data_IF_805110128724
#
_entry.id   IF_805110128724
#
_cell.length_a   1.000
_cell.length_b   1.000
_cell.length_c   1.000
_cell.angle_alpha   90.00
_cell.angle_beta   90.00
_cell.angle_gamma   90.00
#
_symmetry.space_group_name_H-M   'P 1'
#
loop_
_entity.id
_entity.type
_entity.pdbx_description
1 polymer ?
#
# COMPACT_ATOMS: atom_id res chain seq x y z
N UNK A 1 -14.53 28.62 -5.79
CA UNK A 1 -14.62 27.27 -6.73
C UNK A 1 -13.85 26.52 -6.05
N UNK A 2 -14.68 25.88 -5.08
CA UNK A 2 -14.02 25.08 -4.55
C UNK A 2 -13.93 23.73 -4.66
N UNK A 3 -12.69 23.75 -4.86
CA UNK A 3 -12.10 22.22 -5.14
C UNK A 3 -12.54 21.12 -4.35
N UNK A 4 -13.68 20.43 -4.23
CA UNK A 4 -14.50 19.11 -3.37
C UNK A 4 -13.92 17.94 -3.84
N UNK A 5 -13.57 16.99 -3.56
CA UNK A 5 -13.89 15.78 -3.57
C UNK A 5 -11.96 14.53 -3.41
N UNK A 6 -11.25 15.26 -2.22
CA UNK A 6 -10.04 13.85 -2.48
C UNK A 6 -11.11 13.21 -1.10
N UNK A 7 -11.31 12.25 -1.87
CA UNK A 7 -11.95 11.15 -0.67
C UNK A 7 -10.82 10.12 -0.18
N UNK A 8 -9.92 10.90 0.78
CA UNK A 8 -8.96 9.89 1.81
C UNK A 8 -9.89 8.91 2.32
N UNK A 9 -9.50 7.58 1.53
CA UNK A 9 -10.13 6.33 2.61
C UNK A 9 -9.17 6.47 3.86
N UNK A 10 -9.11 7.18 4.79
CA UNK A 10 -8.27 6.66 6.33
C UNK A 10 -8.74 5.61 6.58
N UNK A 11 -8.02 4.49 6.63
CA UNK A 11 -7.94 3.36 7.52
C UNK A 11 -7.58 2.92 8.89
N UNK A 12 -8.36 4.13 9.32
CA UNK A 12 -7.69 4.01 11.12
C UNK A 12 -8.58 2.35 11.57
N UNK A 13 -7.82 1.26 11.45
CA UNK A 13 -8.15 0.53 12.52
C UNK A 13 -7.41 -0.76 12.21
N UNK A 14 -6.99 -1.17 13.34
CA UNK A 14 -6.17 -2.64 13.71
C UNK A 14 -6.66 -3.91 12.86
N UNK A 15 -5.70 -4.38 12.10
CA UNK A 15 -5.68 -5.64 11.15
C UNK A 15 -6.96 -6.15 11.10
N UNK A 16 -8.25 -6.15 10.43
CA UNK A 16 -9.12 -6.00 10.09
C UNK A 16 -9.91 -6.12 8.34
N UNK A 17 -9.45 -6.87 7.79
CA UNK A 17 -9.54 -6.97 6.21
C UNK A 17 -10.12 -5.35 5.73
N UNK A 18 -9.01 -4.43 5.13
CA UNK A 18 -9.24 -3.58 4.21
C UNK A 18 -10.92 -3.93 3.41
N UNK A 19 -11.74 -2.79 3.48
CA UNK A 19 -12.98 -2.89 2.94
C UNK A 19 -13.20 -2.02 1.84
N UNK A 20 -13.78 -2.70 0.19
CA UNK A 20 -14.27 -2.13 -0.80
C UNK A 20 -13.22 -1.33 -1.59
N UNK A 21 -11.98 -2.41 -2.08
CA UNK A 21 -11.61 -1.92 -3.23
C UNK A 21 -9.95 -2.82 -3.52
N UNK A 22 -9.83 -3.70 -4.16
CA UNK A 22 -8.95 -4.86 -5.00
C UNK A 22 -7.58 -4.67 -4.02
N UNK A 23 -7.30 -3.98 -2.98
CA UNK A 23 -6.31 -4.56 -2.65
C UNK A 23 -6.49 -5.48 -1.47
N UNK A 24 -7.60 -5.95 -0.93
CA UNK A 24 -8.00 -6.62 -0.02
C UNK A 24 -7.15 -8.35 0.01
N UNK A 25 -6.84 -8.71 1.04
CA UNK A 25 -5.78 -10.15 0.90
C UNK A 25 -4.52 -10.10 -0.11
N UNK A 26 -4.56 -8.82 -0.51
CA UNK A 26 -3.05 -8.67 -1.83
C UNK A 26 -1.78 -8.61 -1.05
N UNK A 27 -2.11 -7.87 0.12
CA UNK A 27 -0.79 -7.56 0.95
C UNK A 27 -1.40 -8.00 2.27
N UNK A 28 -0.38 -8.67 2.71
CA UNK A 28 -0.69 -8.77 4.82
C UNK A 28 0.93 -7.41 4.98
N UNK A 29 0.55 -6.88 6.28
CA UNK A 29 1.82 -5.73 6.39
C UNK A 29 1.04 -6.17 7.63
N UNK A 30 2.34 -6.00 8.86
CA UNK A 30 2.06 -6.17 10.30
C UNK A 30 1.72 -4.85 11.12
N UNK A 31 1.09 -4.58 11.83
CA UNK A 31 0.70 -3.28 12.45
C UNK A 31 1.62 -1.80 12.37
N UNK A 32 2.87 -2.34 12.16
CA UNK A 32 3.64 -1.02 12.15
C UNK A 32 3.48 -0.34 11.00
N UNK A 33 3.19 -0.94 9.98
CA UNK A 33 2.75 -0.65 8.68
C UNK A 33 1.36 -0.20 8.15
N UNK A 34 1.52 1.10 7.78
CA UNK A 34 0.32 1.61 7.71
C UNK A 34 0.09 1.22 5.66
N UNK A 35 -0.94 0.71 5.25
CA UNK A 35 -1.29 1.06 4.07
C UNK A 35 -2.26 2.13 3.48
N UNK A 36 -1.45 2.95 2.50
CA UNK A 36 -2.56 3.74 1.85
C UNK A 36 -3.15 3.71 0.38
N UNK A 37 -4.13 3.73 0.05
CA UNK A 37 -4.59 3.42 -1.62
C UNK A 37 -4.81 4.83 -2.12
N UNK A 38 -4.25 4.71 -3.25
CA UNK A 38 -4.92 6.05 -4.07
C UNK A 38 -5.10 5.58 -5.46
N UNK A 39 -6.20 6.00 -5.89
CA UNK A 39 -6.47 5.93 -7.13
C UNK A 39 -6.86 7.70 -8.17
N UNK A 40 -6.51 7.50 -9.18
CA UNK A 40 -6.18 8.47 -9.95
C UNK A 40 -7.75 8.22 -10.63
N UNK A 41 -8.53 9.19 -10.52
CA UNK A 41 -10.19 9.20 -10.89
C UNK A 41 -10.24 9.19 -12.22
N UNK A 42 -9.24 9.96 -13.44
CA UNK A 42 -9.35 9.90 -14.63
C UNK A 42 -8.96 8.41 -15.46
N UNK A 43 -8.22 7.69 -14.98
CA UNK A 43 -7.54 6.14 -15.48
C UNK A 43 -7.99 5.12 -15.21
N UNK A 44 -8.38 5.37 -13.55
CA UNK A 44 -8.63 4.36 -12.26
C UNK A 44 -7.56 3.93 -12.06
N UNK A 45 -6.30 3.86 -12.28
CA UNK A 45 -5.40 3.55 -11.60
C UNK A 45 -4.67 3.75 -10.41
N UNK A 46 -4.35 2.45 -9.37
CA UNK A 46 -4.41 2.24 -8.12
C UNK A 46 -2.79 2.35 -7.95
N UNK A 47 -2.49 2.88 -7.00
CA UNK A 47 -1.49 2.88 -6.03
C UNK A 47 -1.53 2.58 -4.69
N UNK A 48 -0.46 1.67 -4.26
CA UNK A 48 -0.38 1.29 -2.59
C UNK A 48 1.15 1.93 -2.06
N UNK A 49 0.40 2.67 -0.91
CA UNK A 49 1.90 3.11 0.12
C UNK A 49 1.61 2.10 1.07
N UNK A 50 2.95 2.11 1.04
CA UNK A 50 3.38 0.89 2.21
C UNK A 50 4.08 1.72 3.20
N UNK A 51 4.02 2.36 4.34
CA UNK A 51 4.53 3.01 5.08
C UNK A 51 4.81 2.85 6.59
N UNK A 52 6.11 2.05 6.60
CA UNK A 52 6.80 1.33 7.94
C UNK A 52 7.07 2.36 8.78
N UNK A 53 5.96 2.36 10.33
CA UNK A 53 6.34 3.67 11.38
C UNK A 53 7.23 2.88 12.56
N UNK A 54 7.95 2.14 12.04
CA UNK A 54 8.40 1.33 13.16
C UNK A 54 10.75 1.56 12.81
N UNK A 55 11.06 1.61 13.95
CA UNK A 55 12.67 1.72 13.71
C UNK A 55 13.25 0.45 13.87
N UNK A 56 12.66 -0.45 12.98
CA UNK A 56 12.66 -1.65 12.27
C UNK A 56 12.58 -2.31 11.58
N UNK A 57 12.98 -3.38 11.11
CA UNK A 57 12.78 -4.04 9.44
C UNK A 57 11.54 -4.84 9.57
N UNK A 58 10.96 -4.13 8.64
CA UNK A 58 9.40 -5.44 8.37
C UNK A 58 9.22 -5.84 7.40
N UNK A 59 8.78 -7.20 7.65
CA UNK A 59 8.18 -8.20 6.62
C UNK A 59 6.57 -7.95 5.70
N UNK A 60 7.08 -7.46 4.84
CA UNK A 60 5.52 -7.42 4.08
C UNK A 60 4.76 -8.89 3.62
N UNK A 61 3.92 -9.54 3.01
CA UNK A 61 3.70 -10.43 2.19
C UNK A 61 2.65 -10.26 1.21
N UNK A 62 3.04 -10.36 -0.01
CA UNK A 62 2.84 -9.85 -1.54
C UNK A 62 1.76 -10.85 -2.24
N UNK A 63 0.68 -11.51 -2.07
CA UNK A 63 0.26 -12.79 -2.92
C UNK A 63 0.29 -12.56 -4.16
N UNK A 64 0.25 -10.99 -4.71
CA UNK A 64 0.20 -10.72 -6.50
C UNK A 64 1.71 -10.45 -6.45
N UNK A 65 1.73 -10.50 -7.89
CA UNK A 65 3.20 -9.17 -8.63
C UNK A 65 2.94 -8.08 -8.48
N UNK A 66 3.63 -7.05 -7.95
CA UNK A 66 3.49 -5.68 -8.06
C UNK A 66 4.40 -5.14 -8.40
N UNK A 67 4.76 -4.32 -9.42
CA UNK A 67 5.58 -3.47 -9.66
C UNK A 67 5.85 -2.08 -8.53
N UNK A 68 7.41 -2.43 -7.75
CA UNK A 68 7.94 -1.14 -7.07
C UNK A 68 8.33 -0.05 -7.85
N UNK A 69 7.62 0.88 -7.70
CA UNK A 69 7.62 2.43 -8.12
C UNK A 69 8.93 3.23 -8.40
N UNK A 70 9.26 2.95 -7.03
CA UNK A 70 10.32 3.36 -6.92
C UNK A 70 11.70 2.75 -7.31
N UNK A 71 11.52 1.54 -7.15
CA UNK A 71 12.98 0.89 -7.22
C UNK A 71 12.62 0.40 -9.44
N UNK A 72 11.51 0.39 -9.88
CA UNK A 72 11.14 -0.05 -10.86
C UNK A 72 10.97 -1.90 -10.50
N UNK A 73 11.33 -2.04 -9.85
CA UNK A 73 11.36 -4.05 -10.06
C UNK A 73 9.91 -4.42 -9.90
N UNK A 74 9.77 -5.50 -10.29
CA UNK A 74 8.47 -6.77 -10.23
C UNK A 74 8.99 -7.23 -8.84
N UNK A 75 7.95 -7.49 -7.73
CA UNK A 75 7.92 -7.93 -6.35
C UNK A 75 6.95 -8.75 -6.18
N UNK A 76 7.37 -9.77 -5.50
CA UNK A 76 5.68 -10.96 -5.19
C UNK A 76 6.53 -11.72 -3.89
N UNK A 77 5.77 -12.26 -2.85
CA UNK A 77 6.38 -13.31 -1.75
C UNK A 77 6.47 -11.85 -0.86
N UNK A 78 7.46 -12.47 0.12
CA UNK A 78 8.07 -11.64 1.23
C UNK A 78 9.04 -10.51 1.26
N UNK A 79 8.55 -9.08 1.37
CA UNK A 79 9.33 -8.28 0.72
C UNK A 79 9.75 -7.54 2.32
N UNK A 80 10.90 -7.31 2.51
CA UNK A 80 11.45 -6.43 3.44
C UNK A 80 11.31 -5.02 3.04
N UNK A 81 10.56 -4.57 4.30
CA UNK A 81 10.33 -2.50 4.03
C UNK A 81 11.36 -2.31 5.19
N UNK A 82 12.84 -0.82 5.20
CA UNK A 82 13.52 -0.67 5.48
C UNK A 82 12.35 -0.17 7.11
N UNK A 83 13.32 0.14 8.27
CA UNK A 83 13.47 1.36 9.32
C UNK A 83 12.91 2.50 8.50
N UNK A 84 11.59 2.81 8.99
CA UNK A 84 10.73 4.00 8.36
C UNK A 84 10.90 3.92 6.64
N UNK A 85 10.85 3.04 6.45
CA UNK A 85 11.02 2.61 4.73
C UNK A 85 9.36 3.22 3.88
N UNK A 86 9.04 3.34 2.89
CA UNK A 86 8.25 3.60 2.10
C UNK A 86 8.48 2.45 0.79
N UNK A 87 7.30 2.41 0.17
CA UNK A 87 7.19 1.34 -0.92
C UNK A 87 5.72 1.75 -2.01
N UNK A 88 6.11 2.16 -2.73
CA UNK A 88 5.03 2.97 -3.08
C UNK A 88 4.64 1.39 -4.80
N UNK A 89 3.45 1.11 -4.54
CA UNK A 89 3.13 -0.07 -5.40
C UNK A 89 1.84 0.51 -6.69
N UNK A 90 2.19 -0.36 -7.78
CA UNK A 90 1.30 -0.57 -9.03
C UNK A 90 0.99 -2.00 -8.83
N UNK A 91 -0.47 -2.31 -9.61
CA UNK A 91 -0.41 -3.65 -9.69
C UNK A 91 0.27 -3.63 -11.42
N UNK A 92 0.58 -5.00 -11.22
CA UNK A 92 1.93 -5.34 -12.39
C UNK A 92 0.91 -5.53 -13.93
#
# INVERSE_FOLDING_TARGET
MTNTNEQVWFITGANQGIGAGAGEGLIHAPSEVELVVRTIQSTGERFIFALNFSSEEVTLELTENFKDLISGKLIVGQVKLEPYGVMVLSMA
#
